data_IF_821114844022
#
_entry.id   IF_821114844022
#
_cell.length_a   1.000
_cell.length_b   1.000
_cell.length_c   1.000
_cell.angle_alpha   90.00
_cell.angle_beta   90.00
_cell.angle_gamma   90.00
#
_symmetry.space_group_name_H-M   'P 1'
#
loop_
_entity.id
_entity.type
_entity.pdbx_description
1 polymer ?
#
# COMPACT_ATOMS: atom_id res chain seq x y z
N UNK A 1 12.83 9.09 -23.00
CA UNK A 1 13.30 9.03 -21.48
C UNK A 1 12.41 7.53 -21.00
N UNK A 2 12.67 6.53 -20.43
CA UNK A 2 12.01 5.57 -20.35
C UNK A 2 11.94 5.98 -18.38
N UNK A 3 11.32 6.72 -17.48
CA UNK A 3 11.19 6.14 -16.81
C UNK A 3 10.99 4.79 -15.75
N UNK A 4 12.03 4.49 -14.89
CA UNK A 4 12.37 3.42 -14.00
C UNK A 4 11.34 3.50 -12.73
N UNK A 5 11.16 1.84 -11.79
CA UNK A 5 10.14 2.42 -11.02
C UNK A 5 10.52 3.12 -9.35
N UNK A 6 11.60 3.88 -9.42
CA UNK A 6 11.75 4.90 -8.45
C UNK A 6 11.23 6.21 -8.83
N UNK A 7 11.52 6.14 -10.06
CA UNK A 7 11.11 7.76 -10.70
C UNK A 7 9.82 7.73 -10.46
N UNK A 8 9.16 6.55 -11.08
CA UNK A 8 7.22 6.61 -10.56
C UNK A 8 7.21 6.44 -9.31
N UNK A 9 7.88 5.87 -8.35
CA UNK A 9 7.53 5.92 -6.82
C UNK A 9 7.83 7.01 -6.49
N UNK A 10 8.43 8.38 -6.91
CA UNK A 10 9.16 9.73 -6.15
C UNK A 10 8.30 10.58 -7.10
N UNK A 11 7.42 10.28 -8.51
CA UNK A 11 6.33 11.26 -8.60
C UNK A 11 5.35 11.23 -8.13
N UNK A 12 5.08 10.00 -7.69
CA UNK A 12 3.60 10.06 -6.75
C UNK A 12 3.93 10.51 -5.65
N UNK A 13 4.86 9.77 -4.63
CA UNK A 13 5.56 10.47 -3.92
C UNK A 13 4.96 12.32 -3.58
N UNK A 14 5.46 13.23 -4.68
CA UNK A 14 5.61 14.39 -4.70
C UNK A 14 4.22 14.99 -5.19
N UNK A 15 3.46 14.17 -5.99
CA UNK A 15 2.47 14.26 -6.50
C UNK A 15 1.12 14.35 -5.23
N UNK A 16 1.21 13.01 -4.39
CA UNK A 16 0.47 12.54 -2.83
C UNK A 16 0.90 13.96 -1.77
N UNK A 17 1.66 14.76 -1.69
CA UNK A 17 2.31 15.18 -0.46
C UNK A 17 2.19 16.94 -0.91
N UNK A 18 1.84 16.98 -2.20
CA UNK A 18 1.40 18.62 -2.73
C UNK A 18 -0.15 18.12 -2.37
N UNK A 19 -0.66 17.58 -2.53
CA UNK A 19 -2.28 17.00 -2.73
C UNK A 19 -2.76 17.63 -1.23
N UNK A 20 -1.96 16.55 -0.50
CA UNK A 20 -1.96 16.72 1.00
C UNK A 20 -2.18 17.33 1.85
N UNK A 21 -1.31 18.46 1.49
CA UNK A 21 -0.56 19.57 1.88
C UNK A 21 -1.25 20.77 1.51
N UNK A 22 -2.04 20.62 0.27
CA UNK A 22 -3.09 21.52 -0.33
C UNK A 22 -4.73 21.52 0.16
N UNK A 23 -4.70 20.22 1.41
CA UNK A 23 -6.07 20.23 1.90
C UNK A 23 -6.07 20.30 3.33
N UNK A 24 -4.78 20.45 3.30
CA UNK A 24 -4.53 20.52 5.15
C UNK A 24 -3.95 19.92 5.89
N UNK A 25 -3.56 18.72 5.49
CA UNK A 25 -3.34 17.22 6.21
C UNK A 25 -1.65 17.36 6.21
N UNK A 26 -1.34 17.55 7.45
CA UNK A 26 -0.43 17.92 8.20
C UNK A 26 0.43 17.01 9.29
N UNK A 27 0.15 15.88 9.12
CA UNK A 27 0.18 14.29 9.61
C UNK A 27 -0.74 13.18 9.94
N UNK A 28 -0.34 12.17 9.67
CA UNK A 28 -1.43 10.64 10.42
C UNK A 28 -1.83 10.27 9.38
N UNK A 29 -3.61 9.72 9.90
CA UNK A 29 -4.37 9.08 9.07
C UNK A 29 -5.14 9.92 7.87
N UNK A 30 -5.27 9.47 6.69
CA UNK A 30 -5.90 10.28 5.66
C UNK A 30 -7.27 9.17 5.38
N UNK A 31 -8.46 10.09 5.52
CA UNK A 31 -9.74 9.67 5.35
C UNK A 31 -10.25 10.06 4.11
N UNK A 32 -10.43 9.36 3.22
CA UNK A 32 -10.75 9.30 1.93
C UNK A 32 -11.74 9.79 1.29
N UNK A 33 -13.01 9.78 2.40
CA UNK A 33 -13.79 10.53 2.29
C UNK A 33 -13.98 12.59 2.76
N UNK A 34 -12.77 12.87 3.52
CA UNK A 34 -12.76 13.98 3.68
C UNK A 34 -11.57 14.53 3.01
N UNK A 35 -10.72 13.65 2.31
CA UNK A 35 -9.45 13.81 1.21
C UNK A 35 -10.74 14.24 -0.19
N UNK A 36 -11.79 13.34 -0.39
CA UNK A 36 -12.26 14.08 -1.70
C UNK A 36 -13.34 14.91 -1.33
N UNK A 37 -14.02 15.17 -0.63
CA UNK A 37 -14.45 16.57 -0.10
C UNK A 37 -13.37 18.07 -0.01
N UNK A 38 -12.45 17.77 0.88
CA UNK A 38 -11.56 18.42 0.92
C UNK A 38 -10.84 18.94 -0.73
N UNK A 39 -10.83 18.19 -1.72
CA UNK A 39 -10.35 18.20 -3.37
C UNK A 39 -12.04 18.56 -4.06
N UNK A 40 -12.72 19.02 -3.18
CA UNK A 40 -14.60 19.56 -3.97
C UNK A 40 -14.85 18.69 -5.17
N UNK A 41 -14.16 16.97 -4.68
CA UNK A 41 -15.40 15.89 -5.35
C UNK A 41 -16.70 15.85 -4.66
N UNK A 42 -17.72 15.38 -5.39
CA UNK A 42 -19.15 14.77 -5.05
C UNK A 42 -18.86 13.30 -4.82
N UNK A 43 -18.99 12.59 -3.23
CA UNK A 43 -19.47 11.30 -3.36
C UNK A 43 -20.75 10.97 -3.21
N UNK A 44 -21.16 9.73 -3.90
CA UNK A 44 -22.63 9.44 -4.20
C UNK A 44 -22.55 7.55 -3.85
N UNK A 45 -22.96 7.09 -3.06
CA UNK A 45 -22.73 5.81 -2.74
C UNK A 45 -23.95 5.14 -3.74
N UNK A 46 -23.88 4.17 -4.47
CA UNK A 46 -24.68 3.68 -5.96
C UNK A 46 -24.73 2.20 -6.21
N UNK A 47 -25.16 1.27 -5.35
CA UNK A 47 -25.56 0.03 -5.04
C UNK A 47 -25.51 -0.82 -6.42
N UNK A 48 -25.77 0.08 -7.48
CA UNK A 48 -26.06 -0.71 -8.60
C UNK A 48 -24.83 -0.84 -9.85
N UNK A 49 -24.01 -0.33 -9.05
CA UNK A 49 -22.26 0.35 -9.82
C UNK A 49 -22.47 -1.49 -10.34
N UNK A 50 -21.06 -1.46 -10.95
CA UNK A 50 -20.68 -2.86 -11.65
C UNK A 50 -19.20 -3.04 -11.03
N UNK A 51 -18.38 -1.71 -11.06
CA UNK A 51 -17.40 -2.02 -10.47
C UNK A 51 -17.41 -1.35 -8.93
N UNK A 52 -15.70 -1.25 -8.15
CA UNK A 52 -16.20 -0.79 -6.54
C UNK A 52 -16.26 0.75 -6.82
N UNK A 53 -15.38 1.45 -7.63
CA UNK A 53 -15.67 3.14 -7.66
C UNK A 53 -15.99 3.28 -9.24
N UNK A 54 -16.28 4.19 -9.28
CA UNK A 54 -16.20 5.07 -11.06
C UNK A 54 -16.16 6.78 -10.69
N UNK A 55 -15.06 7.34 -11.46
CA UNK A 55 -15.12 8.86 -11.92
C UNK A 55 -15.88 9.81 -12.97
N UNK A 56 -16.79 9.83 -12.57
CA UNK A 56 -17.62 11.12 -13.89
C UNK A 56 -17.65 12.33 -13.58
N UNK A 57 -17.18 13.20 -14.60
CA UNK A 57 -17.77 14.74 -14.49
C UNK A 57 -18.86 15.09 -15.17
N UNK A 58 -19.74 15.78 -14.13
CA UNK A 58 -20.94 15.73 -14.16
C UNK A 58 -21.42 17.17 -14.72
N UNK A 59 -21.69 17.98 -14.89
CA UNK A 59 -21.20 19.83 -15.46
C UNK A 59 -19.94 19.71 -14.69
N UNK A 60 -19.91 21.03 -14.07
CA UNK A 60 -18.25 21.51 -13.64
C UNK A 60 -17.68 20.93 -12.45
N UNK A 61 -18.42 19.65 -12.11
CA UNK A 61 -18.18 18.74 -11.08
C UNK A 61 -17.40 17.46 -10.58
N UNK A 62 -16.62 17.26 -10.21
CA UNK A 62 -15.90 15.83 -9.95
C UNK A 62 -16.80 15.24 -9.59
N UNK A 63 -17.80 14.19 -9.93
CA UNK A 63 -18.20 13.12 -9.35
C UNK A 63 -17.55 11.52 -8.85
N UNK A 64 -17.62 10.93 -7.82
CA UNK A 64 -17.25 9.71 -7.62
C UNK A 64 -18.11 8.94 -7.00
N UNK A 65 -18.36 7.77 -7.31
CA UNK A 65 -19.59 6.75 -7.34
C UNK A 65 -18.89 5.53 -6.94
N UNK A 66 -19.54 4.80 -5.81
CA UNK A 66 -19.07 4.15 -5.16
C UNK A 66 -20.07 3.11 -5.01
N UNK A 67 -19.82 2.16 -4.79
CA UNK A 67 -20.54 0.12 -4.43
C UNK A 67 -20.31 0.41 -3.05
N UNK A 68 -21.10 0.41 -2.03
CA UNK A 68 -21.43 0.15 -1.06
C UNK A 68 -20.39 -1.26 -0.62
N UNK A 69 -19.98 -0.90 0.47
CA UNK A 69 -18.94 -2.29 1.23
C UNK A 69 -19.14 -2.16 2.46
N UNK A 70 -19.41 -3.53 2.82
CA UNK A 70 -19.19 -3.52 4.45
C UNK A 70 -18.40 -3.36 5.80
N UNK A 71 -17.35 -3.77 4.59
CA UNK A 71 -15.39 -3.23 4.96
C UNK A 71 -15.00 -2.10 4.65
N UNK A 72 -14.84 -0.67 5.98
CA UNK A 72 -14.37 -0.02 5.65
C UNK A 72 -13.58 0.78 4.54
N UNK A 73 -12.20 0.05 4.71
CA UNK A 73 -11.17 -0.14 4.12
C UNK A 73 -11.07 -0.26 2.95
N UNK A 74 -12.18 -1.28 2.27
CA UNK A 74 -12.33 -1.12 0.90
C UNK A 74 -12.87 0.01 0.59
N UNK A 75 -14.10 1.04 1.12
CA UNK A 75 -14.20 2.27 0.85
C UNK A 75 -13.05 3.04 0.20
N UNK A 76 -12.39 3.25 1.45
CA UNK A 76 -11.30 3.84 1.67
C UNK A 76 -10.53 3.91 0.14
N UNK A 77 -10.05 2.68 -0.18
CA UNK A 77 -9.34 2.06 -0.73
C UNK A 77 -10.27 2.53 -2.18
N UNK A 78 -11.35 2.07 -2.82
CA UNK A 78 -11.86 2.70 -3.63
C UNK A 78 -11.84 4.06 -4.06
N UNK A 79 -12.21 4.54 -3.32
CA UNK A 79 -12.37 6.18 -3.12
C UNK A 79 -10.50 6.93 -3.05
N UNK A 80 -9.73 6.65 -2.71
CA UNK A 80 -8.49 6.78 -2.74
C UNK A 80 -7.87 6.70 -4.33
N UNK A 81 -8.41 5.28 -4.94
CA UNK A 81 -8.28 4.99 -6.32
C UNK A 81 -8.46 6.02 -6.99
N UNK A 82 -9.77 6.32 -7.16
CA UNK A 82 -10.66 7.13 -7.86
C UNK A 82 -10.16 8.98 -7.97
N UNK A 83 -9.95 9.44 -6.62
CA UNK A 83 -8.70 9.98 -6.56
C UNK A 83 -7.31 10.23 -7.68
N UNK A 84 -6.69 9.07 -6.54
CA UNK A 84 -5.94 8.47 -7.72
C UNK A 84 -5.61 9.05 -9.05
N UNK A 85 -6.67 8.25 -9.49
CA UNK A 85 -7.04 8.35 -11.14
C UNK A 85 -7.15 9.75 -11.53
N UNK A 86 -7.78 10.63 -11.17
CA UNK A 86 -8.03 12.57 -11.74
C UNK A 86 -6.83 12.89 -11.01
N UNK A 87 -6.18 12.27 -10.09
CA UNK A 87 -4.50 13.08 -10.69
C UNK A 87 -3.81 12.82 -11.34
N UNK A 88 -3.71 11.26 -11.60
CA UNK A 88 -3.09 10.61 -12.43
C UNK A 88 -1.76 11.50 -13.31
N UNK A 89 -2.83 12.25 -14.20
CA UNK A 89 -2.15 12.99 -15.21
C UNK A 89 -1.13 14.17 -14.43
N UNK A 90 -1.05 14.44 -13.14
CA UNK A 90 0.40 14.83 -12.45
C UNK A 90 1.10 14.04 -12.66
N UNK A 91 1.25 13.20 -11.88
CA UNK A 91 2.31 12.72 -11.96
C UNK A 91 3.25 12.01 -13.19
N UNK A 92 2.64 11.92 -14.52
CA UNK A 92 2.75 12.17 -15.87
C UNK A 92 3.65 13.61 -15.73
N UNK A 93 2.84 14.78 -15.69
CA UNK A 93 3.49 15.85 -15.36
C UNK A 93 4.87 16.24 -15.18
N UNK A 94 4.85 15.44 -13.83
CA UNK A 94 6.27 15.79 -13.08
C UNK A 94 6.93 15.01 -13.49
N UNK A 95 6.89 13.81 -14.48
CA UNK A 95 7.97 13.04 -15.12
C UNK A 95 8.19 13.34 -16.43
N UNK A 96 7.55 14.83 -17.18
CA UNK A 96 7.91 15.64 -18.40
C UNK A 96 7.19 14.08 -19.46
N UNK A 97 6.50 13.10 -19.14
CA UNK A 97 5.85 12.31 -20.27
C UNK A 97 4.37 12.61 -20.93
N UNK A 98 4.37 12.53 -21.64
CA UNK A 98 3.03 12.64 -22.51
C UNK A 98 1.89 11.70 -21.95
N UNK A 99 0.99 12.30 -21.72
CA UNK A 99 -0.23 11.14 -20.98
C UNK A 99 -0.20 10.35 -21.93
N UNK A 100 -0.42 9.13 -21.83
CA UNK A 100 -0.71 8.06 -22.34
C UNK A 100 -2.18 8.55 -23.00
N UNK A 101 -2.07 8.18 -24.60
CA UNK A 101 -3.33 8.41 -25.26
C UNK A 101 -4.14 7.18 -24.94
N UNK A 102 -3.70 6.23 -24.91
CA UNK A 102 -4.64 4.57 -24.90
C UNK A 102 -3.75 3.57 -23.80
N UNK A 103 -3.33 4.27 -23.27
CA UNK A 103 -2.50 3.05 -22.49
C UNK A 103 -3.47 3.14 -20.69
N UNK A 104 -4.35 2.57 -20.83
CA UNK A 104 -5.48 2.37 -19.58
C UNK A 104 -4.89 1.30 -18.03
N UNK A 105 -4.00 0.74 -18.54
CA UNK A 105 -2.90 -0.18 -18.06
C UNK A 105 -2.12 0.45 -17.10
N UNK A 106 -1.01 1.79 -17.87
CA UNK A 106 -0.20 2.58 -16.86
C UNK A 106 -0.96 3.80 -16.17
N UNK A 107 -2.38 4.59 -16.81
CA UNK A 107 -2.95 4.76 -15.66
C UNK A 107 -3.28 4.35 -14.56
N UNK A 108 -4.13 2.83 -14.94
CA UNK A 108 -4.29 1.92 -13.47
C UNK A 108 -3.33 1.81 -12.48
N UNK A 109 -2.12 2.06 -13.19
CA UNK A 109 -0.72 1.53 -11.93
C UNK A 109 -0.63 2.88 -10.86
N UNK A 110 -0.66 3.95 -11.88
CA UNK A 110 -0.52 5.39 -11.23
C UNK A 110 -1.57 5.29 -10.67
N UNK A 111 -2.88 5.56 -10.88
CA UNK A 111 -4.27 5.48 -9.64
C UNK A 111 -3.59 4.74 -8.48
N UNK A 112 -3.31 3.36 -8.73
CA UNK A 112 -3.28 2.42 -7.59
C UNK A 112 -1.74 2.29 -6.78
N UNK A 113 -0.48 3.32 -7.51
CA UNK A 113 0.22 3.71 -6.43
C UNK A 113 -0.01 4.99 -6.00
N UNK A 114 -0.54 6.40 -6.49
CA UNK A 114 -1.19 7.54 -5.45
C UNK A 114 -2.34 6.93 -4.38
N UNK A 115 -3.20 5.92 -4.92
CA UNK A 115 -3.86 5.47 -3.80
C UNK A 115 -3.29 4.71 -2.35
N UNK A 116 -2.13 4.64 -2.58
CA UNK A 116 -1.76 3.61 -1.72
C UNK A 116 -1.07 4.77 -1.05
N UNK A 117 0.02 5.96 -2.00
CA UNK A 117 0.31 7.08 -1.00
C UNK A 117 -0.63 7.93 -0.30
N UNK A 118 -1.39 7.97 -0.98
CA UNK A 118 -2.74 8.76 -0.29
C UNK A 118 -3.25 8.68 1.39
N UNK A 119 -3.27 6.90 0.88
CA UNK A 119 -3.70 6.24 2.17
C UNK A 119 -2.49 6.10 3.10
N UNK A 120 -1.63 6.14 2.90
CA UNK A 120 -0.04 5.58 3.86
C UNK A 120 0.97 6.61 3.37
N UNK A 121 0.72 8.13 3.65
CA UNK A 121 1.91 9.15 3.45
C UNK A 121 3.23 8.29 3.63
N UNK A 122 4.23 8.89 2.87
CA UNK A 122 5.54 8.18 3.43
C UNK A 122 6.19 8.85 4.58
N UNK A 123 5.83 10.22 4.30
CA UNK A 123 6.38 11.39 5.65
C UNK A 123 6.03 11.16 6.79
N UNK A 124 5.18 10.44 7.37
CA UNK A 124 4.23 9.63 8.58
C UNK A 124 4.72 8.36 8.40
N UNK A 125 4.00 7.58 7.53
CA UNK A 125 4.31 5.80 7.75
C UNK A 125 4.93 5.57 7.96
N UNK A 126 6.10 5.86 7.10
CA UNK A 126 7.86 4.84 7.19
C UNK A 126 8.35 5.02 8.39
N UNK A 127 8.28 6.88 9.25
CA UNK A 127 8.74 6.89 10.39
C UNK A 127 7.99 5.81 11.44
N UNK A 128 6.81 5.69 11.53
CA UNK A 128 6.22 5.12 11.95
C UNK A 128 5.95 3.74 12.31
N UNK A 129 6.39 3.02 10.99
CA UNK A 129 6.91 1.48 10.46
C UNK A 129 7.92 1.33 11.10
N UNK A 130 8.99 2.51 11.26
CA UNK A 130 10.69 1.85 12.08
C UNK A 130 9.71 1.75 13.73
N UNK A 131 9.30 3.20 14.19
CA UNK A 131 9.08 2.87 15.55
C UNK A 131 8.16 2.04 16.52
N UNK A 132 7.06 1.35 15.53
CA UNK A 132 6.25 0.49 15.57
C UNK A 132 7.08 -1.11 15.18
N UNK A 133 8.96 -0.92 14.89
CA UNK A 133 9.09 -2.58 14.57
C UNK A 133 8.53 -2.78 13.31
N UNK A 134 7.83 -2.13 12.49
CA UNK A 134 7.08 -2.69 11.61
C UNK A 134 5.88 -3.98 12.13
N UNK A 135 5.39 -3.73 13.04
CA UNK A 135 4.11 -4.57 13.82
C UNK A 135 2.95 -4.43 13.04
N UNK A 136 2.57 -5.22 12.01
CA UNK A 136 0.90 -4.84 10.92
C UNK A 136 0.28 -4.59 12.58
N UNK A 137 -0.18 -5.12 13.26
CA UNK A 137 -1.16 -4.65 14.10
C UNK A 137 -1.20 -3.67 14.98
N UNK A 138 0.06 -2.94 15.21
CA UNK A 138 0.34 -1.64 15.74
C UNK A 138 0.00 -0.75 14.37
N UNK A 139 0.31 -0.95 13.50
CA UNK A 139 0.16 -0.23 11.88
C UNK A 139 -1.04 0.01 11.85
N UNK A 140 -1.85 -0.95 11.89
CA UNK A 140 -3.50 -1.13 11.63
C UNK A 140 -4.41 -0.23 12.43
N UNK A 141 -3.78 -0.07 13.90
CA UNK A 141 -4.68 0.77 14.74
C UNK A 141 -4.36 2.28 14.46
N UNK A 142 -3.09 2.47 14.28
CA UNK A 142 -3.18 4.12 13.90
C UNK A 142 -3.58 4.33 12.38
N UNK A 143 -3.18 3.64 11.34
CA UNK A 143 -3.38 3.16 9.43
C UNK A 143 -4.78 2.80 9.86
N UNK A 144 -5.92 2.92 10.21
CA UNK A 144 -7.54 2.25 10.45
C UNK A 144 -8.25 2.21 8.56
N UNK A 145 -7.70 3.12 8.36
CA UNK A 145 -8.10 3.49 6.80
C UNK A 145 -7.57 2.85 5.86
N UNK A 146 -6.82 2.44 6.21
CA UNK A 146 -5.71 1.41 5.15
C UNK A 146 -6.16 0.18 5.36
N UNK A 147 -5.99 -1.46 4.66
CA UNK A 147 -5.86 -2.53 4.84
C UNK A 147 -4.58 -3.43 5.55
N UNK A 148 -4.84 -4.30 5.91
CA UNK A 148 -3.45 -5.26 6.61
C UNK A 148 -2.29 -5.59 5.50
N UNK A 149 -2.82 -5.75 4.78
CA UNK A 149 -2.34 -6.21 2.94
C UNK A 149 -1.57 -4.58 2.67
N UNK A 150 -2.13 -3.97 2.55
CA UNK A 150 -1.62 -2.26 2.23
C UNK A 150 -0.93 -1.55 2.81
N UNK A 151 -0.59 -2.22 4.02
CA UNK A 151 0.15 -1.60 5.47
C UNK A 151 1.77 -2.55 5.34
N UNK A 152 1.16 -4.01 5.07
CA UNK A 152 2.22 -4.59 4.82
C UNK A 152 3.06 -4.71 3.41
N UNK A 153 2.34 -4.34 2.25
CA UNK A 153 3.32 -4.02 1.02
C UNK A 153 3.95 -2.92 1.31
N UNK A 154 3.09 -1.63 1.61
CA UNK A 154 3.73 -0.77 1.91
C UNK A 154 5.31 -0.52 3.21
N UNK A 155 5.30 -1.47 3.59
CA UNK A 155 6.69 -2.22 4.44
C UNK A 155 7.68 -2.35 3.52
N UNK A 156 7.07 -2.24 2.23
CA UNK A 156 8.29 -3.08 1.36
C UNK A 156 9.15 -1.36 0.99
N UNK A 157 8.80 0.03 1.47
CA UNK A 157 9.21 1.04 0.93
C UNK A 157 10.56 1.70 2.13
N UNK A 158 10.51 0.42 2.98
CA UNK A 158 11.55 1.03 3.89
C UNK A 158 13.18 0.53 3.23
N UNK A 159 14.28 1.20 3.70
CA UNK A 159 15.04 1.16 3.42
C UNK A 159 15.79 -0.16 4.08
N UNK A 160 15.40 -1.38 3.47
CA UNK A 160 15.47 -3.02 3.98
C UNK A 160 15.11 -4.13 3.27
N UNK A 161 15.96 -4.81 2.97
CA UNK A 161 15.77 -5.97 2.48
C UNK A 161 14.63 -6.92 2.57
N UNK A 162 13.41 -6.73 2.26
CA UNK A 162 12.05 -7.67 2.57
C UNK A 162 11.31 -8.03 1.57
N UNK A 163 10.45 -9.07 2.02
CA UNK A 163 9.49 -9.95 1.17
C UNK A 163 8.18 -10.46 2.32
N UNK A 164 7.05 -9.33 1.59
CA UNK A 164 5.73 -9.44 1.94
C UNK A 164 5.31 -11.03 1.10
N UNK A 165 5.02 -12.02 2.19
CA UNK A 165 3.87 -12.73 1.26
C UNK A 165 2.67 -13.10 2.17
N UNK A 166 1.55 -12.54 1.18
CA UNK A 166 0.47 -13.31 1.63
C UNK A 166 -0.21 -14.13 1.29
N UNK A 167 -1.40 -15.12 2.57
CA UNK A 167 -1.71 -16.53 2.14
C UNK A 167 -3.27 -16.30 2.52
N UNK A 168 -3.96 -16.14 1.63
CA UNK A 168 -5.22 -16.40 1.64
C UNK A 168 -5.78 -18.18 1.51
N UNK A 169 -7.09 -18.55 2.68
CA UNK A 169 -7.37 -19.69 3.07
C UNK A 169 -6.46 -20.79 2.11
N UNK A 170 -5.12 -20.66 3.03
CA UNK A 170 -3.62 -21.56 2.84
C UNK A 170 -2.90 -22.02 1.47
N UNK A 171 -3.49 -20.56 0.70
CA UNK A 171 -2.91 -20.84 -0.75
C UNK A 171 -2.24 -19.09 -0.34
N UNK A 172 -1.01 -19.21 -0.84
CA UNK A 172 -0.38 -18.15 -1.34
C UNK A 172 -0.54 -17.00 -2.64
N UNK A 173 -1.26 -16.09 -2.24
CA UNK A 173 -1.96 -15.12 -3.40
C UNK A 173 -0.90 -14.05 -3.93
N UNK A 174 -0.04 -13.34 -3.17
CA UNK A 174 0.85 -12.56 -3.41
C UNK A 174 2.40 -12.92 -2.86
N UNK A 175 3.48 -12.89 -3.79
CA UNK A 175 4.57 -12.58 -2.91
C UNK A 175 5.67 -11.48 -3.35
N UNK A 176 6.13 -10.52 -2.79
CA UNK A 176 6.34 -9.53 -3.46
C UNK A 176 7.75 -8.85 -2.52
N UNK A 177 8.91 -8.47 -3.27
CA UNK A 177 10.17 -8.38 -2.74
C UNK A 177 10.32 -6.58 -3.16
N UNK A 178 10.92 -5.54 -1.63
CA UNK A 178 11.39 -4.90 -1.69
C UNK A 178 12.23 -4.49 -2.98
N UNK A 179 12.77 -5.77 -3.75
CA UNK A 179 14.11 -5.28 -4.55
C UNK A 179 13.21 -5.93 -6.03
N UNK A 180 13.93 -5.28 -6.95
CA UNK A 180 13.32 -5.65 -8.35
C UNK A 180 13.02 -7.09 -8.92
N UNK A 181 14.21 -8.02 -8.13
CA UNK A 181 14.20 -9.52 -8.39
C UNK A 181 13.10 -10.16 -7.82
N UNK A 182 12.60 -11.36 -8.85
CA UNK A 182 11.28 -11.81 -8.15
C UNK A 182 11.66 -12.47 -6.90
N UNK A 183 10.89 -12.54 -5.66
CA UNK A 183 11.19 -13.20 -4.50
C UNK A 183 11.51 -14.71 -4.93
N UNK A 184 12.13 -15.14 -4.52
CA UNK A 184 12.54 -16.80 -4.53
C UNK A 184 11.68 -17.74 -3.62
N UNK A 185 11.12 -18.82 -3.44
CA UNK A 185 10.41 -19.59 -3.36
C UNK A 185 10.44 -19.97 -1.78
N UNK A 186 9.65 -20.59 -1.10
CA UNK A 186 9.65 -20.29 0.48
C UNK A 186 10.93 -20.98 1.18
N UNK A 187 11.48 -20.31 1.81
CA UNK A 187 12.44 -21.31 2.94
C UNK A 187 11.93 -21.74 3.82
N UNK A 188 12.40 -23.40 4.18
CA UNK A 188 11.74 -23.93 5.05
C UNK A 188 11.24 -23.09 6.48
N UNK A 189 12.23 -22.01 7.05
CA UNK A 189 11.45 -21.54 7.80
C UNK A 189 10.26 -20.32 7.61
N UNK A 190 10.21 -20.00 6.70
CA UNK A 190 9.22 -19.48 6.17
C UNK A 190 8.14 -20.46 6.20
N UNK A 191 8.09 -21.22 5.78
CA UNK A 191 6.93 -22.23 5.85
C UNK A 191 6.52 -23.04 7.20
N UNK A 192 7.86 -22.94 7.97
CA UNK A 192 7.38 -23.38 9.69
C UNK A 192 6.78 -22.48 10.58
N UNK A 193 7.28 -21.15 10.16
CA UNK A 193 6.69 -20.02 11.29
C UNK A 193 5.35 -19.89 10.33
N UNK A 194 4.69 -19.65 9.21
CA UNK A 194 3.43 -19.97 8.65
C UNK A 194 2.53 -21.09 9.21
N UNK A 195 2.91 -21.99 8.95
CA UNK A 195 2.24 -23.28 9.43
C UNK A 195 1.82 -23.28 11.34
N UNK A 196 3.15 -22.72 12.04
CA UNK A 196 2.54 -22.42 13.30
C UNK A 196 1.28 -21.28 13.86
N UNK A 197 1.82 -20.40 12.65
CA UNK A 197 0.79 -19.29 12.75
C UNK A 197 -0.41 -19.60 12.47
N UNK A 198 -0.58 -20.50 11.22
CA UNK A 198 -2.11 -20.99 10.62
C UNK A 198 -2.52 -21.66 11.77
N UNK A 199 -1.65 -22.72 12.63
CA UNK A 199 -2.48 -23.43 13.21
C UNK A 199 -2.81 -23.28 14.24
N UNK A 200 -2.04 -22.31 14.90
CA UNK A 200 -2.12 -21.24 16.52
C UNK A 200 -3.30 -20.33 16.36
N UNK A 201 -3.07 -19.67 14.78
CA UNK A 201 -4.50 -18.41 14.88
C UNK A 201 -3.43 -17.30 15.90
N UNK A 202 -2.51 -17.44 15.96
CA UNK A 202 -1.57 -16.12 17.07
C UNK A 202 -0.48 -15.87 16.37
N UNK A 203 0.19 -14.33 16.66
CA UNK A 203 1.14 -14.23 15.81
C UNK A 203 2.42 -15.06 15.84
N UNK A 204 3.57 -15.15 14.95
CA UNK A 204 4.63 -15.91 15.65
C UNK A 204 5.91 -14.95 14.91
N UNK A 205 6.89 -15.45 15.41
CA UNK A 205 8.13 -14.72 14.61
C UNK A 205 9.40 -16.19 14.99
N UNK A 206 9.81 -15.87 13.79
CA UNK A 206 11.24 -17.08 13.64
C UNK A 206 12.26 -15.98 13.22
N UNK A 207 13.64 -16.56 13.95
CA UNK A 207 14.95 -15.85 13.56
C UNK A 207 16.14 -16.99 12.94
N UNK A 208 16.89 -16.57 12.20
CA UNK A 208 17.98 -17.11 11.42
C UNK A 208 19.05 -16.19 11.76
N UNK A 209 20.34 -16.54 11.39
CA UNK A 209 21.54 -15.49 11.54
C UNK A 209 21.58 -14.46 9.70
N UNK A 210 20.45 -15.06 8.91
CA UNK A 210 20.33 -14.80 7.89
C UNK A 210 18.51 -13.87 7.53
N UNK A 211 18.03 -14.53 8.14
CA UNK A 211 16.46 -14.16 7.98
C UNK A 211 16.08 -13.86 9.99
N UNK A 212 15.07 -12.54 9.57
CA UNK A 212 14.14 -12.83 10.57
C UNK A 212 12.79 -12.45 9.78
N UNK A 213 11.52 -13.42 10.21
CA UNK A 213 10.74 -13.59 9.80
C UNK A 213 8.99 -13.37 10.99
N UNK A 214 8.40 -12.65 10.70
CA UNK A 214 7.10 -12.51 11.29
C UNK A 214 5.88 -12.43 10.54
N UNK A 215 4.86 -13.08 11.10
CA UNK A 215 3.86 -13.79 10.71
C UNK A 215 2.25 -13.66 11.49
N UNK A 216 1.51 -12.64 10.91
CA UNK A 216 0.32 -12.24 11.34
C UNK A 216 -0.83 -13.24 10.98
N UNK A 217 -1.73 -13.36 11.95
CA UNK A 217 -2.75 -14.17 11.25
C UNK A 217 -4.26 -12.80 11.43
N UNK A 218 -4.99 -13.01 10.23
CA UNK A 218 -5.68 -11.81 10.03
C UNK A 218 -7.06 -12.57 9.67
N UNK A 219 -7.78 -13.61 10.49
CA UNK A 219 -8.27 -14.29 10.76
C UNK A 219 -9.76 -13.63 10.94
N UNK A 220 -10.58 -13.64 9.84
CA UNK A 220 -12.44 -13.68 10.45
C UNK A 220 -12.68 -14.70 10.29
N UNK A 221 -14.36 -14.55 10.60
CA UNK A 221 -14.46 -15.95 10.62
C UNK A 221 -15.01 -16.55 9.25
N UNK A 222 -15.08 -16.44 8.25
CA UNK A 222 -15.60 -16.95 7.07
C UNK A 222 -13.97 -16.98 5.81
N UNK A 223 -13.02 -16.43 6.17
CA UNK A 223 -12.17 -16.53 5.70
C UNK A 223 -10.37 -15.89 6.60
N UNK A 224 -9.87 -16.75 6.50
CA UNK A 224 -8.40 -16.52 6.99
C UNK A 224 -7.43 -16.35 5.91
N UNK A 225 -6.51 -14.90 6.54
CA UNK A 225 -5.01 -14.61 5.52
C UNK A 225 -4.52 -14.48 6.92
N UNK A 226 -3.16 -15.28 6.48
CA UNK A 226 -1.85 -14.71 7.00
C UNK A 226 -0.82 -13.98 5.86
N UNK A 227 -0.14 -12.85 6.76
CA UNK A 227 0.87 -11.99 6.40
C UNK A 227 1.90 -12.11 6.69
N UNK A 228 3.03 -12.78 5.82
CA UNK A 228 4.52 -12.87 6.39
C UNK A 228 5.26 -11.79 6.28
N UNK A 229 5.88 -11.22 7.09
CA UNK A 229 7.20 -10.50 6.47
C UNK A 229 8.48 -10.82 7.07
N UNK A 230 9.20 -11.35 5.78
CA UNK A 230 11.10 -11.84 6.00
C UNK A 230 11.39 -10.65 5.08
N UNK A 231 12.35 -10.39 6.92
CA UNK A 231 13.57 -9.58 6.56
C UNK A 231 14.97 -9.79 6.72
N UNK A 232 15.73 -9.53 5.74
CA UNK A 232 17.20 -9.86 6.44
C UNK A 232 17.59 -8.91 6.98
N UNK A 233 18.49 -9.21 7.91
CA UNK A 233 19.07 -8.18 9.00
C UNK A 233 20.04 -7.41 8.32
N UNK A 234 20.13 -5.98 8.92
CA UNK A 234 20.52 -5.37 8.50
C UNK A 234 22.08 -5.76 8.72
N UNK A 235 23.01 -6.02 7.31
CA UNK A 235 24.79 -6.19 7.30
C UNK A 235 25.01 -5.18 8.73
N UNK A 236 26.09 -5.08 9.39
CA UNK A 236 26.90 -4.25 9.73
C UNK A 236 27.89 -3.60 9.13
N UNK A 237 28.27 -4.06 7.90
CA UNK A 237 29.54 -3.77 6.83
C UNK A 237 28.60 -3.47 5.28
N UNK A 238 29.04 -2.47 5.04
CA UNK A 238 30.09 -1.86 4.99
C UNK A 238 30.08 -0.31 5.61
N UNK A 239 30.83 0.60 6.73
CA UNK A 239 30.80 2.18 6.59
C UNK A 239 31.84 1.81 5.56
N UNK A 240 32.01 3.01 4.42
CA UNK A 240 32.88 3.55 3.30
C UNK A 240 33.72 3.70 4.20
N UNK A 241 34.74 3.31 4.70
CA UNK A 241 36.23 3.93 5.02
C UNK A 241 36.36 4.87 4.33
N UNK A 242 36.75 6.05 4.93
CA UNK A 242 37.15 7.44 5.07
C UNK A 242 38.73 6.85 5.07
N UNK A 243 39.11 6.87 3.76
CA UNK A 243 40.89 7.64 3.48
C UNK A 243 40.57 8.57 2.86
#
# INVERSE_FOLDING_TARGET
MHANVDDWNRAAEHVCQDVLSACGYEAGVVDALQLARKLGYSVIFDELQATRGRLKRIGHKTSIFLKPDTRPERIQWALSHEIGESLAYRVFQTLELAPPSESMGLREQVANLLATRLLLPSRDFLSTALHCHSDIQALKRIYWTASHELIALRLLDLPRRACVTIVDQGRVTKRRASTPSQPGPWTTLEQNCWQETHRGARFQESCSEQVHIRCWPIHEPHWKREILLTTLPLSWETEPGYD
#
